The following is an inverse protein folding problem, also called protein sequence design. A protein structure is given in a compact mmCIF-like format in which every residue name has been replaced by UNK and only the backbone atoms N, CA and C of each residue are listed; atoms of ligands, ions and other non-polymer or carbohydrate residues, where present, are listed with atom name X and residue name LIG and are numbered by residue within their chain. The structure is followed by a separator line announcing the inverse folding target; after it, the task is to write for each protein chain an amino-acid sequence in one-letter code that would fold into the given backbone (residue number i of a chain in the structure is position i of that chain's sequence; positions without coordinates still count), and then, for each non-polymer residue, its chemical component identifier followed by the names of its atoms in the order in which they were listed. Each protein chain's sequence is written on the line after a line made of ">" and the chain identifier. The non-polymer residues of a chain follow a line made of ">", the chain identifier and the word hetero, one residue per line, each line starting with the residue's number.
data_IF_409707009921
#
_entry.id   IF_409707009921
#
_cell.length_a   1.000
_cell.length_b   1.000
_cell.length_c   1.000
_cell.angle_alpha   90.00
_cell.angle_beta   90.00
_cell.angle_gamma   90.00
#
_symmetry.space_group_name_H-M   'P 1'
#
loop_
_entity.id
_entity.type
_entity.pdbx_description
1 polymer ?
#
# COMPACT_ATOMS: atom_id res chain seq x y z
N UNK A 1 -18.25 -27.55 -10.59
CA UNK A 1 -16.99 -26.13 -10.72
C UNK A 1 -17.76 -24.90 -9.52
N UNK A 2 -16.22 -24.82 -9.02
CA UNK A 2 -17.13 -23.60 -8.24
C UNK A 2 -17.07 -22.54 -9.35
N UNK A 3 -18.14 -21.36 -8.70
CA UNK A 3 -18.51 -20.54 -9.57
C UNK A 3 -17.01 -19.49 -9.70
N UNK A 4 -17.09 -18.57 -10.99
CA UNK A 4 -16.12 -17.65 -11.22
C UNK A 4 -16.22 -16.82 -10.05
N UNK A 5 -17.28 -16.06 -9.41
CA UNK A 5 -17.71 -15.44 -8.40
C UNK A 5 -16.61 -15.52 -6.77
N UNK A 6 -16.64 -17.46 -6.90
CA UNK A 6 -16.27 -18.43 -5.67
C UNK A 6 -14.51 -18.19 -5.75
N UNK A 7 -14.23 -18.47 -7.19
CA UNK A 7 -12.68 -18.11 -7.26
C UNK A 7 -12.03 -16.93 -6.98
N UNK A 8 -12.80 -16.22 -7.40
CA UNK A 8 -12.14 -14.57 -6.94
C UNK A 8 -12.06 -14.00 -5.98
N UNK A 9 -12.94 -14.52 -5.12
CA UNK A 9 -13.30 -14.46 -3.05
C UNK A 9 -12.62 -15.22 -2.94
N UNK A 10 -11.42 -16.57 -2.85
CA UNK A 10 -10.61 -17.45 -2.93
C UNK A 10 -9.16 -16.59 -2.44
N UNK A 11 -8.94 -15.44 -3.72
CA UNK A 11 -8.03 -15.00 -3.81
C UNK A 11 -7.49 -13.26 -3.65
N UNK A 12 -6.42 -13.05 -3.68
CA UNK A 12 -5.86 -11.61 -3.31
C UNK A 12 -5.35 -11.61 -4.43
N UNK A 13 -4.54 -10.37 -4.63
CA UNK A 13 -4.09 -9.12 -5.19
C UNK A 13 -2.47 -10.22 -5.64
N UNK A 14 -1.84 -10.59 -4.51
CA UNK A 14 -0.78 -11.36 -4.69
C UNK A 14 -0.67 -12.67 -5.16
N UNK A 15 -1.64 -13.61 -4.37
CA UNK A 15 -2.20 -15.12 -5.08
C UNK A 15 -2.14 -14.87 -6.50
N UNK A 16 -3.14 -14.17 -6.95
CA UNK A 16 -3.13 -13.58 -8.76
C UNK A 16 -2.08 -13.21 -9.19
N UNK A 17 -1.26 -12.38 -8.47
CA UNK A 17 0.54 -12.34 -9.42
C UNK A 17 0.95 -13.36 -9.54
N UNK A 18 1.30 -13.87 -8.64
CA UNK A 18 2.31 -15.07 -8.44
C UNK A 18 1.81 -16.36 -8.99
N UNK A 19 0.12 -16.51 -9.56
CA UNK A 19 -0.08 -17.26 -10.22
C UNK A 19 -0.10 -17.25 -12.05
N UNK A 20 -0.27 -15.61 -12.61
CA UNK A 20 -0.32 -15.19 -13.70
C UNK A 20 0.94 -14.79 -13.89
N UNK A 21 1.84 -14.35 -13.07
CA UNK A 21 3.70 -14.56 -12.99
C UNK A 21 4.43 -15.85 -13.83
N UNK A 22 3.89 -16.71 -12.69
CA UNK A 22 4.47 -17.99 -12.43
C UNK A 22 3.97 -18.87 -13.70
N UNK A 23 2.68 -18.54 -14.45
CA UNK A 23 2.32 -19.17 -15.16
C UNK A 23 2.55 -18.56 -17.22
N UNK A 24 2.81 -17.51 -16.60
CA UNK A 24 3.65 -16.58 -17.54
C UNK A 24 5.21 -17.22 -18.09
N UNK A 25 5.75 -16.95 -17.03
CA UNK A 25 7.30 -17.63 -17.16
C UNK A 25 7.12 -19.17 -17.49
N UNK A 26 6.30 -20.17 -16.96
CA UNK A 26 6.03 -21.18 -17.53
C UNK A 26 6.16 -21.27 -19.23
N UNK A 27 5.24 -20.61 -19.42
CA UNK A 27 5.00 -20.36 -21.07
C UNK A 27 6.09 -20.03 -21.88
N UNK A 28 6.86 -18.95 -21.50
CA UNK A 28 8.39 -18.36 -21.80
C UNK A 28 9.17 -19.69 -21.87
N UNK A 29 9.41 -20.38 -20.84
CA UNK A 29 10.36 -21.78 -20.44
C UNK A 29 9.97 -22.73 -21.14
N UNK A 30 8.67 -23.03 -21.67
CA UNK A 30 8.24 -23.99 -22.64
C UNK A 30 8.79 -23.27 -23.95
N UNK A 31 8.19 -22.48 -24.24
CA UNK A 31 8.66 -21.95 -26.33
C UNK A 31 10.30 -22.21 -25.74
N UNK A 32 11.32 -21.69 -25.39
CA UNK A 32 12.49 -21.98 -24.72
C UNK A 32 13.03 -23.23 -25.10
N UNK A 33 12.57 -24.04 -24.44
CA UNK A 33 12.81 -25.38 -23.96
C UNK A 33 12.38 -26.40 -25.61
N UNK A 34 11.28 -25.78 -26.63
CA UNK A 34 10.71 -26.30 -27.87
C UNK A 34 11.54 -25.51 -28.79
N UNK A 35 11.72 -24.46 -28.78
CA UNK A 35 12.23 -23.84 -30.28
C UNK A 35 13.20 -23.56 -30.45
N UNK A 36 14.15 -23.15 -28.76
CA UNK A 36 15.69 -23.12 -28.86
C UNK A 36 16.55 -24.43 -28.81
N UNK A 37 17.00 -24.46 -30.42
CA UNK A 37 17.71 -25.42 -30.88
C UNK A 37 19.56 -25.91 -30.31
N UNK A 38 19.75 -24.36 -29.86
CA UNK A 38 21.50 -24.67 -29.26
C UNK A 38 21.25 -24.34 -28.03
N UNK A 39 20.36 -24.51 -26.99
CA UNK A 39 20.62 -24.63 -25.51
C UNK A 39 21.84 -25.09 -25.01
N UNK A 40 23.03 -24.24 -24.23
CA UNK A 40 23.69 -24.74 -23.65
C UNK A 40 23.75 -25.50 -22.44
N UNK A 41 22.49 -25.16 -21.57
CA UNK A 41 22.32 -26.00 -20.57
C UNK A 41 20.72 -26.24 -20.61
N UNK A 42 19.98 -27.49 -21.20
CA UNK A 42 18.36 -27.20 -21.43
C UNK A 42 17.92 -27.59 -19.54
N UNK A 43 18.86 -28.48 -18.84
CA UNK A 43 18.54 -29.20 -17.39
C UNK A 43 17.38 -28.13 -17.30
N UNK A 44 18.37 -26.72 -16.67
CA UNK A 44 18.51 -25.59 -16.07
C UNK A 44 16.99 -25.06 -15.84
N UNK A 45 16.62 -25.39 -17.61
CA UNK A 45 15.61 -24.19 -17.71
C UNK A 45 13.98 -24.87 -17.45
N UNK A 46 14.78 -26.87 -17.47
CA UNK A 46 13.24 -27.74 -16.88
C UNK A 46 13.95 -27.80 -15.37
N UNK A 47 14.36 -27.03 -14.49
CA UNK A 47 14.08 -27.09 -13.11
C UNK A 47 13.67 -25.95 -13.08
N UNK A 48 13.77 -24.63 -13.55
CA UNK A 48 13.18 -23.40 -13.47
C UNK A 48 11.55 -23.99 -13.99
N UNK A 49 11.03 -24.48 -14.85
CA UNK A 49 9.81 -24.44 -15.68
C UNK A 49 9.38 -25.49 -14.57
N UNK A 50 9.22 -26.67 -13.96
CA UNK A 50 9.20 -26.82 -12.46
C UNK A 50 8.72 -26.06 -11.28
N UNK A 51 9.64 -25.14 -11.05
CA UNK A 51 9.49 -24.33 -9.98
C UNK A 51 8.66 -23.28 -9.89
N UNK A 52 8.41 -22.91 -11.65
CA UNK A 52 7.39 -22.07 -12.23
C UNK A 52 6.27 -22.53 -12.01
N UNK A 53 6.10 -23.67 -12.39
CA UNK A 53 4.50 -24.26 -12.72
C UNK A 53 4.13 -25.09 -11.09
N UNK A 54 5.19 -25.62 -10.53
CA UNK A 54 5.11 -25.57 -8.90
C UNK A 54 4.03 -24.47 -8.11
N UNK A 55 4.86 -23.23 -8.03
CA UNK A 55 5.02 -22.15 -7.70
C UNK A 55 3.61 -21.62 -8.19
N UNK A 56 2.99 -21.24 -9.54
CA UNK A 56 1.83 -20.99 -9.96
C UNK A 56 0.77 -21.88 -9.66
N UNK A 57 0.70 -23.40 -9.38
CA UNK A 57 -0.19 -24.38 -8.73
C UNK A 57 -0.07 -24.03 -7.38
N UNK A 58 0.41 -23.88 -6.65
CA UNK A 58 0.72 -23.10 -4.94
C UNK A 58 -0.33 -22.35 -4.78
N UNK A 59 0.05 -21.37 -6.01
CA UNK A 59 -0.28 -20.13 -5.85
C UNK A 59 -2.28 -20.25 -5.82
N UNK A 60 -2.67 -20.18 -6.88
CA UNK A 60 -3.72 -20.89 -7.20
C UNK A 60 -4.55 -22.04 -6.33
N UNK A 61 -3.78 -23.20 -5.74
CA UNK A 61 -4.59 -23.67 -4.69
C UNK A 61 -4.73 -23.13 -2.85
N UNK A 62 -3.15 -22.45 -2.87
CA UNK A 62 -3.78 -21.66 -1.61
C UNK A 62 -4.51 -20.63 -1.47
N UNK A 63 -4.45 -19.86 -2.60
CA UNK A 63 -4.96 -18.45 -2.45
C UNK A 63 -4.57 -17.04 -1.66
N UNK A 64 -5.72 -16.50 -1.10
CA UNK A 64 -5.59 -15.77 -0.17
C UNK A 64 -4.42 -16.71 1.38
N UNK A 65 -4.22 -17.50 1.32
CA UNK A 65 -3.19 -18.40 2.29
C UNK A 65 -1.86 -18.13 2.18
N UNK A 66 -1.46 -17.53 0.66
CA UNK A 66 0.03 -18.31 0.27
C UNK A 66 0.72 -17.37 1.15
N UNK A 67 1.71 -17.76 0.86
CA UNK A 67 2.74 -16.50 2.63
C UNK A 67 3.29 -15.43 1.64
N UNK A 68 3.62 -14.89 2.15
CA UNK A 68 4.23 -13.93 1.22
C UNK A 68 6.01 -14.22 0.80
N UNK A 69 6.64 -14.74 1.63
CA UNK A 69 7.82 -15.38 1.54
C UNK A 69 8.05 -15.96 0.36
N UNK A 70 6.74 -16.63 0.13
CA UNK A 70 6.96 -17.82 -1.75
C UNK A 70 7.30 -16.93 -2.02
N UNK A 71 6.50 -15.47 -2.67
CA UNK A 71 7.19 -14.93 -3.86
C UNK A 71 8.25 -14.29 -4.07
N UNK A 72 8.84 -14.04 -2.53
CA UNK A 72 9.99 -13.71 -2.29
C UNK A 72 11.08 -14.42 -2.78
N UNK A 73 11.40 -15.86 -1.97
CA UNK A 73 11.94 -16.91 -3.02
C UNK A 73 12.05 -17.38 -3.79
N UNK A 74 10.77 -17.35 -4.77
CA UNK A 74 10.64 -17.16 -5.85
C UNK A 74 11.78 -16.34 -6.83
N UNK A 75 11.32 -14.73 -6.69
CA UNK A 75 12.18 -13.62 -7.12
C UNK A 75 13.65 -14.08 -6.64
N UNK A 76 14.32 -14.07 -5.77
CA UNK A 76 15.50 -14.28 -5.71
C UNK A 76 16.26 -15.40 -6.02
N UNK A 77 15.63 -16.84 -6.40
CA UNK A 77 15.90 -17.85 -6.85
C UNK A 77 15.85 -16.97 -9.02
N UNK A 78 14.84 -16.57 -9.22
CA UNK A 78 14.58 -15.65 -10.88
C UNK A 78 15.58 -14.73 -10.87
N UNK A 79 16.12 -14.14 -9.59
CA UNK A 79 17.36 -13.23 -9.88
C UNK A 79 18.80 -13.32 -9.98
N UNK A 80 19.34 -15.33 -9.30
CA UNK A 80 20.12 -15.71 -9.36
C UNK A 80 19.78 -16.61 -11.02
N UNK A 81 19.23 -16.91 -11.44
CA UNK A 81 19.27 -17.35 -12.59
C UNK A 81 19.45 -16.47 -13.38
N UNK A 82 18.29 -16.04 -13.16
CA UNK A 82 18.84 -14.36 -14.62
C UNK A 82 20.49 -13.78 -14.36
N UNK A 83 21.06 -13.68 -13.41
CA UNK A 83 22.80 -13.78 -13.04
C UNK A 83 23.35 -14.55 -14.11
N UNK A 84 22.96 -15.55 -13.86
CA UNK A 84 23.42 -16.93 -14.26
C UNK A 84 23.62 -16.80 -16.11
N UNK A 85 22.28 -16.75 -16.39
CA UNK A 85 21.90 -16.89 -18.12
C UNK A 85 22.73 -15.26 -18.82
N UNK A 86 22.48 -14.28 -18.17
CA UNK A 86 23.13 -13.52 -18.65
C UNK A 86 24.73 -13.03 -18.40
N UNK A 87 25.32 -13.48 -17.59
CA UNK A 87 26.54 -13.61 -17.33
C UNK A 87 27.08 -14.78 -18.50
N UNK A 88 26.62 -15.91 -18.45
CA UNK A 88 27.56 -17.29 -18.75
C UNK A 88 27.17 -17.58 -19.89
N UNK A 89 25.53 -17.05 -20.48
CA UNK A 89 25.36 -17.94 -22.09
C UNK A 89 25.48 -16.95 -22.95
N UNK A 90 26.52 -17.66 -23.62
CA UNK A 90 26.70 -17.22 -25.08
C UNK A 90 26.39 -17.24 -26.14
N UNK A 91 24.89 -17.47 -26.34
CA UNK A 91 23.43 -17.16 -27.08
C UNK A 91 22.75 -16.15 -27.07
N UNK A 92 22.85 -15.61 -28.17
CA UNK A 92 21.84 -14.66 -28.44
C UNK A 92 20.36 -14.32 -27.55
N UNK A 93 19.63 -15.59 -27.71
CA UNK A 93 18.27 -16.55 -27.74
C UNK A 93 17.86 -16.42 -26.19
N UNK A 94 18.93 -16.78 -25.07
CA UNK A 94 18.97 -17.02 -23.94
C UNK A 94 18.91 -16.33 -23.27
N UNK A 95 20.24 -14.96 -23.66
CA UNK A 95 20.22 -13.70 -22.82
C UNK A 95 19.14 -12.69 -23.34
N UNK A 96 18.43 -12.28 -24.63
CA UNK A 96 17.04 -12.20 -24.42
C UNK A 96 15.93 -12.27 -23.70
N UNK A 97 15.41 -14.15 -23.61
CA UNK A 97 14.57 -14.43 -23.04
C UNK A 97 14.65 -14.21 -21.55
N UNK A 98 16.00 -13.98 -21.08
CA UNK A 98 16.67 -14.00 -19.45
C UNK A 98 16.00 -11.89 -19.41
N UNK A 99 16.70 -11.15 -20.08
CA UNK A 99 15.75 -10.32 -19.78
C UNK A 99 14.70 -9.82 -19.91
N UNK A 100 13.58 -10.79 -20.90
CA UNK A 100 12.19 -10.00 -20.92
C UNK A 100 11.46 -10.97 -19.61
N UNK A 101 12.22 -11.62 -18.55
CA UNK A 101 11.24 -11.63 -17.74
C UNK A 101 11.74 -11.24 -16.27
N UNK A 102 12.68 -10.28 -16.56
CA UNK A 102 12.96 -9.15 -15.06
C UNK A 102 12.21 -8.06 -15.42
N UNK A 103 11.46 -7.48 -15.93
CA UNK A 103 10.17 -6.42 -15.53
C UNK A 103 9.34 -7.11 -14.71
N UNK A 104 8.66 -8.78 -15.13
CA UNK A 104 7.85 -9.28 -13.98
C UNK A 104 8.00 -9.58 -12.73
N UNK A 105 9.50 -9.09 -12.52
CA UNK A 105 10.01 -9.83 -11.14
C UNK A 105 10.35 -8.50 -10.72
N UNK A 106 10.67 -7.08 -11.34
CA UNK A 106 10.79 -6.25 -11.02
C UNK A 106 9.36 -4.98 -10.30
N UNK A 107 8.35 -5.34 -11.16
CA UNK A 107 6.69 -4.92 -10.72
C UNK A 107 6.60 -6.04 -9.71
N UNK A 108 6.90 -7.16 -9.00
CA UNK A 108 6.47 -7.58 -8.33
C UNK A 108 7.61 -7.50 -6.94
N UNK A 109 8.59 -6.79 -7.33
CA UNK A 109 9.68 -5.84 -6.03
C UNK A 109 8.58 -4.76 -5.98
N UNK A 110 8.39 -4.19 -6.64
CA UNK A 110 7.78 -2.64 -6.84
C UNK A 110 6.19 -2.97 -5.75
N UNK A 111 5.98 -3.55 -5.93
CA UNK A 111 4.53 -3.75 -5.51
C UNK A 111 4.09 -4.77 -3.92
N UNK A 112 4.75 -5.68 -4.09
CA UNK A 112 4.52 -6.76 -2.84
C UNK A 112 5.29 -6.59 -1.61
N UNK A 113 6.73 -5.97 -2.17
CA UNK A 113 7.86 -6.03 -1.03
C UNK A 113 7.86 -4.75 -0.75
N UNK A 114 8.09 -5.00 0.80
CA UNK A 114 8.69 -3.36 1.76
C UNK A 114 9.55 -2.36 0.58
N UNK A 115 9.30 -1.54 0.74
CA UNK A 115 10.65 -0.45 -0.38
C UNK A 115 11.85 -0.66 0.26
N UNK A 116 12.10 -0.86 2.15
CA UNK A 116 13.56 -1.14 2.52
C UNK A 116 13.98 -2.51 2.30
N UNK A 117 13.56 -3.11 1.62
CA UNK A 117 14.01 -4.38 1.28
C UNK A 117 13.79 -4.50 -0.49
N UNK A 118 12.95 -4.07 -1.39
CA UNK A 118 12.53 -3.72 -2.78
C UNK A 118 13.50 -2.95 -3.00
N UNK A 119 13.93 -1.94 -2.27
CA UNK A 119 15.23 -0.76 -3.03
C UNK A 119 16.78 -1.66 -3.10
N UNK A 120 17.19 -2.29 -2.23
CA UNK A 120 18.27 -3.05 -1.96
C UNK A 120 18.63 -4.02 -3.28
N UNK A 121 17.39 -4.70 -3.69
CA UNK A 121 17.22 -6.30 -4.58
C UNK A 121 17.11 -5.75 -5.85
N UNK A 122 16.01 -4.48 -6.08
CA UNK A 122 15.92 -3.69 -7.20
C UNK A 122 17.40 -3.17 -8.06
N UNK A 123 18.28 -2.59 -6.95
CA UNK A 123 19.62 -1.62 -6.93
C UNK A 123 20.67 -2.66 -7.37
N UNK A 124 20.61 -3.70 -6.75
CA UNK A 124 21.64 -5.29 -7.02
C UNK A 124 21.15 -5.61 -8.09
N UNK A 125 20.10 -5.87 -8.51
CA UNK A 125 19.65 -6.29 -10.07
C UNK A 125 20.21 -5.64 -11.45
N UNK A 126 19.42 -3.84 -11.14
CA UNK A 126 20.61 -2.56 -11.83
C UNK A 126 22.00 -3.04 -12.02
N UNK A 127 22.57 -3.43 -11.05
CA UNK A 127 24.28 -2.89 -10.85
C UNK A 127 24.73 -4.41 -11.68
N UNK A 128 24.09 -5.45 -11.89
CA UNK A 128 24.48 -6.73 -12.08
C UNK A 128 24.33 -6.95 -13.80
N UNK A 129 22.71 -6.47 -14.27
CA UNK A 129 22.53 -6.29 -15.31
C UNK A 129 23.62 -5.33 -16.24
N UNK A 130 23.50 -3.99 -15.49
CA UNK A 130 24.79 -2.81 -15.78
C UNK A 130 26.10 -3.18 -16.48
N UNK A 131 26.52 -4.47 -15.06
CA UNK A 131 28.07 -5.03 -15.54
C UNK A 131 27.95 -6.25 -16.21
N UNK A 132 27.23 -6.67 -16.50
CA UNK A 132 26.96 -7.79 -17.66
C UNK A 132 26.98 -7.09 -19.23
N UNK A 133 26.18 -6.14 -19.07
CA UNK A 133 25.84 -5.66 -20.17
C UNK A 133 26.87 -4.39 -20.99
N UNK A 134 27.94 -4.44 -19.63
CA UNK A 134 29.42 -3.60 -20.31
C UNK A 134 30.31 -4.85 -20.41
N UNK A 135 30.25 -6.54 -19.60
CA UNK A 135 31.39 -6.92 -19.92
C UNK A 135 31.37 -8.33 -21.08
N UNK A 136 29.53 -9.19 -21.50
CA UNK A 136 29.29 -9.54 -22.05
C UNK A 136 29.35 -9.27 -23.84
N UNK A 137 30.35 -9.27 -24.48
CA UNK A 137 30.48 -9.07 -25.80
C UNK A 137 29.41 -9.01 -26.93
N UNK A 138 28.00 -10.06 -26.41
CA UNK A 138 26.96 -9.57 -27.47
C UNK A 138 25.96 -8.58 -27.15
N UNK A 139 26.13 -7.09 -26.23
CA UNK A 139 25.78 -6.20 -26.01
C UNK A 139 26.88 -5.14 -26.56
N UNK A 140 27.73 -5.60 -27.03
CA UNK A 140 28.80 -4.59 -27.56
C UNK A 140 28.31 -4.15 -29.30
N UNK A 141 28.46 -3.04 -29.24
CA UNK A 141 28.91 -2.44 -30.83
C UNK A 141 28.51 -3.53 -31.98
N UNK A 142 29.24 -4.53 -32.20
CA UNK A 142 29.39 -5.17 -33.33
C UNK A 142 29.38 -6.74 -32.51
N UNK A 143 28.59 -6.76 -30.96
CA UNK A 143 27.80 -7.88 -30.52
C UNK A 143 26.46 -8.26 -31.55
N UNK A 144 26.17 -9.25 -31.57
CA UNK A 144 24.48 -10.20 -32.33
C UNK A 144 23.12 -9.26 -31.73
N UNK A 145 23.09 -8.83 -30.18
CA UNK A 145 21.99 -8.18 -29.61
C UNK A 145 22.18 -6.70 -29.48
N UNK A 146 23.45 -5.87 -29.45
CA UNK A 146 23.65 -4.79 -29.27
C UNK A 146 23.12 -3.66 -28.09
N UNK A 147 23.85 -2.61 -27.99
CA UNK A 147 23.80 -1.60 -26.41
C UNK A 147 22.65 -1.38 -26.73
N UNK A 148 21.16 -1.43 -27.68
CA UNK A 148 20.11 -0.25 -27.46
C UNK A 148 19.42 -1.58 -26.66
N UNK A 149 19.60 -2.95 -26.90
CA UNK A 149 18.91 -3.97 -26.57
C UNK A 149 18.74 -3.70 -24.92
N UNK A 150 20.07 -3.70 -24.65
CA UNK A 150 20.59 -3.79 -23.01
C UNK A 150 19.59 -2.29 -22.41
N UNK A 151 19.82 -1.54 -23.30
CA UNK A 151 19.11 0.17 -22.77
C UNK A 151 17.30 -0.54 -22.48
N UNK A 152 16.86 -0.69 -23.76
CA UNK A 152 15.36 -1.38 -23.67
C UNK A 152 15.43 -2.29 -22.32
N UNK A 153 16.12 -3.06 -22.04
CA UNK A 153 15.67 -4.01 -20.80
C UNK A 153 16.02 -3.39 -19.57
N UNK A 154 17.03 -2.89 -19.49
CA UNK A 154 17.02 -1.50 -17.94
C UNK A 154 16.11 -0.79 -17.76
N UNK A 155 15.23 0.50 -18.95
CA UNK A 155 14.09 0.76 -18.81
C UNK A 155 13.09 0.05 -18.82
N UNK A 156 12.74 -1.25 -19.26
CA UNK A 156 11.83 -1.67 -18.86
C UNK A 156 12.13 -2.05 -17.34
N UNK A 157 12.65 -2.52 -17.03
CA UNK A 157 12.98 -3.34 -15.47
C UNK A 157 12.44 -2.00 -14.72
N UNK A 158 13.41 -1.04 -14.68
CA UNK A 158 12.85 0.59 -13.96
C UNK A 158 11.46 0.74 -14.06
N UNK A 159 11.19 1.24 -15.38
CA UNK A 159 9.03 1.13 -15.04
C UNK A 159 8.68 0.10 -14.86
N UNK A 160 8.97 -1.53 -14.68
CA UNK A 160 7.67 -2.00 -13.97
C UNK A 160 8.38 -1.81 -12.76
N UNK A 161 8.81 -1.65 -12.07
CA UNK A 161 9.44 -1.45 -10.66
C UNK A 161 8.87 -0.43 -9.98
N UNK A 162 9.15 0.90 -10.61
CA UNK A 162 8.20 2.30 -10.65
C UNK A 162 6.60 2.17 -11.01
N UNK A 163 6.54 1.21 -11.57
CA UNK A 163 4.74 1.44 -11.95
C UNK A 163 4.19 0.61 -10.68
N UNK A 164 4.93 -0.97 -10.11
CA UNK A 164 4.61 -1.73 -9.33
C UNK A 164 4.69 -0.28 -8.22
N UNK A 165 5.74 -0.04 -7.83
CA UNK A 165 5.68 0.82 -6.49
C UNK A 165 4.45 2.17 -6.83
N UNK A 166 4.25 2.62 -7.56
CA UNK A 166 3.04 3.61 -7.69
C UNK A 166 1.63 2.96 -7.64
N UNK A 167 1.56 1.63 -8.22
CA UNK A 167 0.65 1.36 -7.86
C UNK A 167 -0.01 0.82 -6.33
N UNK A 168 0.99 0.16 -6.02
CA UNK A 168 1.08 0.18 -4.53
C UNK A 168 0.57 1.18 -3.52
N UNK A 169 1.05 2.50 -3.82
CA UNK A 169 1.09 3.49 -3.06
C UNK A 169 -0.46 3.98 -2.76
N UNK A 170 -0.73 3.76 -4.46
CA UNK A 170 -2.13 4.61 -4.75
C UNK A 170 -3.06 3.56 -4.06
N UNK A 171 -3.06 1.77 -3.89
CA UNK A 171 -3.80 1.29 -3.54
C UNK A 171 -3.85 1.72 -1.97
N UNK A 172 -2.51 1.91 -1.17
CA UNK A 172 -2.80 2.20 -0.16
C UNK A 172 -3.24 3.56 0.75
N UNK A 173 -2.98 4.51 -0.37
CA UNK A 173 -4.00 5.96 -0.13
C UNK A 173 -5.43 5.19 -0.47
N UNK A 174 -5.88 5.33 -1.11
CA UNK A 174 -7.04 4.40 -1.50
C UNK A 174 -7.56 3.88 0.13
N UNK A 175 -6.60 2.67 0.46
CA UNK A 175 -7.38 1.90 1.65
C UNK A 175 -7.45 2.60 2.76
N UNK A 176 -6.57 4.12 2.98
CA UNK A 176 -6.18 4.61 4.21
C UNK A 176 -7.54 6.08 4.34
N UNK A 177 -8.59 5.88 3.29
CA UNK A 177 -9.02 7.20 3.54
C UNK A 177 -10.46 6.52 3.53
N UNK A 178 -11.20 6.92 3.94
CA UNK A 178 -12.96 6.50 4.32
C UNK A 178 -13.64 6.86 3.12
N UNK A 179 -14.05 6.07 1.84
CA UNK A 179 -14.92 6.52 1.40
C UNK A 179 -16.01 7.82 0.92
N UNK A 180 -16.51 7.93 2.07
CA UNK A 180 -17.47 8.75 2.17
C UNK A 180 -16.91 10.01 2.27
N UNK A 181 -16.02 10.17 3.36
CA UNK A 181 -16.13 11.20 4.22
C UNK A 181 -14.61 12.07 3.26
N UNK A 182 -13.46 10.99 2.91
CA UNK A 182 -12.41 11.01 2.74
C UNK A 182 -11.44 11.27 3.69
N UNK A 183 -11.78 11.52 5.04
CA UNK A 183 -11.07 11.23 6.35
C UNK A 183 -10.34 9.70 6.46
N UNK A 184 -8.96 10.01 7.28
CA UNK A 184 -8.54 9.02 7.90
C UNK A 184 -9.08 7.49 8.17
N UNK A 185 -9.34 6.52 7.71
CA UNK A 185 -9.46 5.52 8.40
C UNK A 185 -8.85 5.29 9.92
N UNK A 186 -9.31 4.69 11.18
CA UNK A 186 -8.91 4.68 12.54
C UNK A 186 -7.14 4.47 12.36
N UNK A 187 -6.96 3.65 11.79
CA UNK A 187 -5.50 2.71 11.74
C UNK A 187 -4.70 3.77 10.94
N UNK A 188 -4.51 4.05 9.84
CA UNK A 188 -3.67 5.30 8.99
C UNK A 188 -3.81 6.63 9.85
N UNK A 189 -5.05 6.83 10.59
CA UNK A 189 -4.96 8.42 11.40
C UNK A 189 -4.10 8.18 12.82
N UNK A 190 -3.97 6.80 13.60
CA UNK A 190 -3.22 6.42 14.64
C UNK A 190 -1.91 6.46 13.85
N UNK A 191 -1.09 5.70 12.86
CA UNK A 191 -0.08 5.42 12.42
C UNK A 191 0.57 6.70 11.78
N UNK A 192 -0.42 7.98 11.50
CA UNK A 192 0.39 9.31 11.48
C UNK A 192 0.00 10.24 12.77
N UNK A 193 -0.75 9.91 13.48
CA UNK A 193 -0.31 10.67 14.68
C UNK A 193 0.77 10.22 15.30
N UNK A 194 1.20 8.97 16.01
CA UNK A 194 2.34 8.04 16.37
C UNK A 194 3.64 8.71 15.48
N UNK A 195 3.67 8.78 14.34
CA UNK A 195 4.41 9.18 13.80
C UNK A 195 4.86 10.72 14.22
N UNK A 196 3.98 12.00 14.44
CA UNK A 196 3.48 12.90 14.58
C UNK A 196 4.38 12.95 16.27
N UNK A 197 4.30 12.52 16.84
CA UNK A 197 4.45 12.35 18.35
C UNK A 197 6.23 12.32 18.17
N UNK A 198 6.50 11.52 17.65
CA UNK A 198 7.76 10.76 17.68
C UNK A 198 8.98 11.58 17.31
N UNK A 199 8.17 13.22 16.57
CA UNK A 199 9.20 14.08 16.15
C UNK A 199 8.78 15.17 16.47
N UNK A 200 7.36 14.99 17.44
CA UNK A 200 6.93 17.14 17.87
C UNK A 200 8.06 17.03 19.01
N UNK A 201 8.61 18.11 19.42
CA UNK A 201 8.92 18.91 20.53
C UNK A 201 7.99 19.91 20.73
N UNK A 202 6.72 20.28 19.75
CA UNK A 202 5.87 21.17 20.14
C UNK A 202 4.65 21.15 20.75
N UNK A 203 3.54 21.83 20.90
CA UNK A 203 2.51 21.37 21.99
C UNK A 203 1.36 20.33 20.51
N UNK A 204 1.35 19.24 20.87
CA UNK A 204 0.47 19.02 20.15
C UNK A 204 -1.03 18.55 20.55
N UNK A 205 -2.23 18.69 20.07
CA UNK A 205 -3.26 18.16 20.91
C UNK A 205 -4.19 17.23 19.98
N UNK A 206 -5.21 16.53 20.36
CA UNK A 206 -6.39 15.70 19.39
C UNK A 206 -7.74 16.24 20.31
N UNK A 207 -8.97 15.95 18.78
CA UNK A 207 -10.02 16.23 19.37
C UNK A 207 -10.81 14.72 19.26
N UNK A 208 -11.21 14.33 20.14
CA UNK A 208 -12.30 13.50 20.22
C UNK A 208 -13.57 13.99 19.67
N UNK A 209 -14.71 13.42 18.98
CA UNK A 209 -15.77 13.81 18.36
C UNK A 209 -16.37 12.73 18.09
N UNK A 210 -18.03 12.97 18.57
CA UNK A 210 -18.87 12.30 18.29
C UNK A 210 -20.17 13.27 17.74
N UNK A 211 -20.89 12.52 16.89
CA UNK A 211 -21.77 13.13 16.30
C UNK A 211 -23.34 13.11 17.22
N UNK A 212 -24.02 14.74 17.27
CA UNK A 212 -25.15 14.34 18.31
C UNK A 212 -26.32 13.45 17.73
N UNK A 213 -27.26 12.34 18.45
CA UNK A 213 -28.57 12.20 17.85
C UNK A 213 -28.17 12.01 16.61
N UNK A 214 -26.99 11.28 15.96
CA UNK A 214 -26.85 10.72 14.79
C UNK A 214 -27.85 9.71 14.04
N UNK A 215 -28.14 8.75 14.97
CA UNK A 215 -28.94 7.74 15.16
C UNK A 215 -30.40 7.96 14.51
N UNK A 216 -30.92 9.29 15.06
CA UNK A 216 -32.34 9.86 14.77
C UNK A 216 -32.30 10.36 13.81
N UNK A 217 -31.18 10.85 12.91
CA UNK A 217 -31.29 11.51 11.28
C UNK A 217 -31.20 10.10 10.59
N UNK A 218 -30.37 8.98 11.12
CA UNK A 218 -30.19 7.60 10.30
C UNK A 218 -31.82 7.33 9.83
N UNK A 219 -32.93 7.11 11.37
CA UNK A 219 -34.05 6.61 11.58
C UNK A 219 -34.55 7.22 10.91
N UNK A 220 -35.08 8.72 11.19
CA UNK A 220 -36.18 9.63 10.38
C UNK A 220 -36.25 9.77 9.23
N UNK A 221 -34.93 9.81 8.80
CA UNK A 221 -34.99 10.17 7.51
C UNK A 221 -33.45 9.32 6.40
N UNK A 222 -33.29 7.97 6.70
CA UNK A 222 -32.68 6.92 6.18
C UNK A 222 -30.87 7.20 5.83
N UNK A 223 -30.53 5.88 6.00
CA UNK A 223 -29.27 6.18 5.70
C UNK A 223 -28.48 7.25 4.89
N UNK A 224 -29.07 7.37 3.92
CA UNK A 224 -28.31 8.52 2.57
C UNK A 224 -28.12 9.59 3.34
N UNK A 225 -29.14 10.44 4.18
CA UNK A 225 -29.28 11.74 5.28
C UNK A 225 -28.30 11.74 5.68
N UNK A 226 -27.50 10.39 7.07
CA UNK A 226 -26.87 10.60 7.61
C UNK A 226 -25.70 10.42 6.94
N UNK A 227 -25.15 9.80 5.71
CA UNK A 227 -24.19 9.95 4.78
C UNK A 227 -23.84 11.16 4.55
N UNK A 228 -24.46 12.04 4.19
CA UNK A 228 -24.46 13.61 3.57
C UNK A 228 -24.48 14.34 5.01
N UNK A 229 -25.04 14.16 6.07
CA UNK A 229 -24.74 14.46 7.27
C UNK A 229 -23.04 14.34 7.54
N UNK A 230 -22.42 13.53 7.53
CA UNK A 230 -21.26 13.35 7.88
C UNK A 230 -20.28 14.01 6.92
N UNK A 231 -20.84 13.43 5.49
CA UNK A 231 -19.94 14.05 4.58
C UNK A 231 -19.73 15.68 4.13
N UNK A 232 -21.16 16.43 4.65
CA UNK A 232 -20.96 17.96 4.92
C UNK A 232 -20.50 18.52 6.09
N UNK A 233 -20.95 17.79 7.29
CA UNK A 233 -19.56 18.39 8.58
C UNK A 233 -17.97 17.81 8.35
N UNK A 234 -17.77 16.92 7.63
CA UNK A 234 -16.14 17.20 7.54
C UNK A 234 -15.67 17.88 6.36
N UNK A 235 -16.40 18.02 5.30
CA UNK A 235 -16.39 19.35 4.42
C UNK A 235 -15.94 20.62 5.05
N UNK A 236 -17.51 21.39 5.70
CA UNK A 236 -16.99 21.84 6.49
C UNK A 236 -15.68 22.37 7.61
N UNK A 237 -15.15 21.24 8.10
CA UNK A 237 -13.89 21.22 9.15
C UNK A 237 -13.09 21.30 8.38
N UNK A 238 -13.01 20.85 6.95
CA UNK A 238 -11.42 21.35 6.04
C UNK A 238 -11.30 22.53 5.19
N UNK A 239 -12.10 23.51 5.64
CA UNK A 239 -12.34 24.60 4.98
C UNK A 239 -11.83 25.24 6.12
N UNK A 240 -12.00 24.92 7.52
CA UNK A 240 -11.59 25.81 8.51
C UNK A 240 -9.97 25.44 9.19
N UNK A 241 -9.56 24.02 9.17
CA UNK A 241 -8.25 23.22 9.25
C UNK A 241 -7.67 23.62 8.52
N UNK A 242 -6.09 23.98 8.99
CA UNK A 242 -4.90 24.16 8.62
C UNK A 242 -4.25 23.03 7.46
N UNK A 243 -3.12 22.96 6.62
CA UNK A 243 -2.86 21.86 5.61
C UNK A 243 -2.40 20.95 6.91
N UNK A 244 -1.72 20.82 7.71
CA UNK A 244 -0.94 19.89 8.40
C UNK A 244 -2.25 19.10 9.81
N UNK A 245 -3.01 19.44 9.82
CA UNK A 245 -4.32 18.71 10.65
C UNK A 245 -4.75 17.86 9.87
N UNK A 246 -4.67 17.20 11.05
CA UNK A 246 -5.65 15.38 10.31
C UNK A 246 -7.00 15.13 10.23
N UNK A 247 -8.19 15.18 9.70
CA UNK A 247 -8.79 14.45 10.24
C UNK A 247 -8.84 12.39 10.32
N UNK A 248 -9.32 11.85 11.35
CA UNK A 248 -9.79 10.69 11.14
C UNK A 248 -11.32 10.23 11.14
N UNK A 249 -11.99 9.16 10.73
CA UNK A 249 -13.13 8.60 10.86
C UNK A 249 -12.70 7.20 11.90
N UNK A 250 -12.97 7.24 13.44
CA UNK A 250 -12.85 6.35 14.48
C UNK A 250 -14.00 5.36 14.13
N UNK A 251 -15.10 5.47 13.87
CA UNK A 251 -16.26 4.59 13.83
C UNK A 251 -17.42 5.32 12.55
N UNK A 252 -18.52 4.77 13.02
CA UNK A 252 -19.60 5.13 12.69
C UNK A 252 -19.94 6.64 12.32
N UNK A 253 -20.04 7.25 13.48
CA UNK A 253 -20.18 8.78 13.59
C UNK A 253 -18.88 9.29 14.00
N UNK A 254 -18.12 8.66 14.80
CA UNK A 254 -16.94 9.13 15.81
C UNK A 254 -15.82 9.47 15.03
N UNK A 255 -14.87 10.66 15.23
CA UNK A 255 -13.95 11.26 14.53
C UNK A 255 -13.01 11.45 15.53
N UNK A 256 -12.07 11.58 14.91
CA UNK A 256 -10.47 12.27 15.62
C UNK A 256 -9.87 13.45 14.78
N UNK A 257 -9.45 14.36 15.32
CA UNK A 257 -8.63 16.11 14.49
C UNK A 257 -7.20 15.71 15.48
N UNK A 258 -6.47 15.68 14.87
CA UNK A 258 -5.18 15.67 14.87
C UNK A 258 -4.84 16.97 15.01
N UNK A 259 -4.07 18.20 15.79
CA UNK A 259 -3.95 19.03 15.92
C UNK A 259 -2.34 19.66 15.92
N UNK A 260 -1.36 19.83 15.54
CA UNK A 260 -0.15 19.61 15.48
C UNK A 260 0.45 21.54 16.08
N UNK A 261 1.10 21.59 16.30
CA UNK A 261 1.52 22.73 17.27
C UNK A 261 0.31 23.51 17.54
N UNK A 262 -0.26 22.94 18.58
CA UNK A 262 -1.35 23.47 19.46
C UNK A 262 -1.84 23.14 20.65
N UNK A 263 -1.72 23.94 21.22
CA UNK A 263 -2.32 23.54 22.71
C UNK A 263 -3.55 23.48 23.36
N UNK A 264 -4.09 22.56 24.85
CA UNK A 264 -5.28 22.44 24.25
C UNK A 264 -6.43 23.69 24.55
N UNK A 265 -5.75 25.07 24.99
CA UNK A 265 -6.74 26.33 24.74
C UNK A 265 -6.77 26.27 23.66
N UNK A 266 -5.92 26.55 22.86
CA UNK A 266 -5.99 26.44 20.90
C UNK A 266 -7.01 25.48 20.66
N UNK A 267 -6.69 24.28 20.98
CA UNK A 267 -7.76 23.16 20.81
C UNK A 267 -9.21 23.29 21.03
N UNK A 268 -9.38 23.88 22.29
CA UNK A 268 -10.76 24.14 22.33
C UNK A 268 -11.24 25.12 21.78
N UNK A 269 -10.78 26.13 21.24
CA UNK A 269 -11.01 27.41 20.59
C UNK A 269 -11.40 27.04 18.86
N UNK A 270 -10.33 26.29 18.90
CA UNK A 270 -10.66 25.31 17.33
C UNK A 270 -12.33 24.46 17.13
N UNK A 271 -12.26 23.51 18.06
CA UNK A 271 -13.50 23.06 17.51
C UNK A 271 -14.40 23.47 18.35
N UNK A 272 -14.83 25.09 18.75
CA UNK A 272 -15.60 25.75 19.01
C UNK A 272 -15.95 26.30 17.54
N UNK A 273 -15.02 26.68 17.20
CA UNK A 273 -15.24 27.55 15.36
C UNK A 273 -15.34 26.72 14.93
N UNK A 274 -15.15 25.29 14.57
CA UNK A 274 -15.68 23.99 14.07
C UNK A 274 -17.28 23.74 14.32
N UNK A 275 -17.50 23.72 15.24
CA UNK A 275 -18.78 23.77 15.60
C UNK A 275 -19.65 24.84 15.55
N UNK A 276 -19.39 25.91 15.50
CA UNK A 276 -19.69 27.41 14.92
C UNK A 276 -20.52 27.16 13.12
N UNK A 277 -19.31 26.96 12.91
CA UNK A 277 -19.76 26.66 11.65
C UNK A 277 -20.40 24.95 10.82
N UNK A 278 -20.49 24.23 11.53
CA UNK A 278 -21.06 22.66 11.57
C UNK A 278 -22.21 23.06 10.87
N UNK A 279 -22.26 22.08 10.05
CA UNK A 279 -23.97 22.04 9.04
C UNK A 279 -24.99 21.43 10.56
N UNK A 280 -24.94 20.37 10.92
CA UNK A 280 -24.70 19.10 12.02
C UNK A 280 -24.55 19.28 13.58
N UNK A 281 -25.03 19.33 14.42
CA UNK A 281 -24.39 19.16 15.78
C UNK A 281 -23.55 18.12 16.20
N UNK A 282 -22.34 18.36 16.98
CA UNK A 282 -21.83 17.32 17.42
C UNK A 282 -20.73 17.85 18.85
N UNK A 283 -20.65 16.63 19.49
CA UNK A 283 -19.89 17.11 20.85
C UNK A 283 -18.21 16.84 21.05
N UNK A 284 -18.10 17.34 21.42
CA UNK A 284 -16.04 17.30 21.68
C UNK A 284 -15.58 16.63 22.82
N UNK A 285 -14.79 16.28 22.96
CA UNK A 285 -13.51 16.20 24.01
C UNK A 285 -12.20 16.58 23.67
N UNK A 286 -11.38 17.52 24.11
CA UNK A 286 -10.49 17.99 23.69
C UNK A 286 -8.32 17.17 24.90
N UNK A 287 -8.13 16.85 23.93
CA UNK A 287 -6.81 16.57 25.50
C UNK A 287 -5.46 17.14 24.25
N UNK A 288 -4.04 17.49 25.27
CA UNK A 288 -2.94 17.42 24.48
C UNK A 288 -2.21 16.54 24.90
N UNK A 289 -0.73 16.35 24.01
CA UNK A 289 -0.15 15.66 24.27
C UNK A 289 1.14 15.55 25.54
N UNK A 290 1.23 14.79 26.32
CA UNK A 290 2.38 15.00 27.51
C UNK A 290 3.61 14.04 27.11
N UNK A 291 4.47 14.00 27.44
CA UNK A 291 5.39 13.58 27.51
C UNK A 291 5.46 12.42 27.86
N UNK A 292 5.88 10.79 27.24
CA UNK A 292 5.48 9.68 27.42
C UNK A 292 4.00 8.94 27.39
N UNK A 293 3.35 10.13 26.08
CA UNK A 293 2.24 9.38 26.05
C UNK A 293 2.35 8.42 24.56
N UNK A 294 1.40 7.65 24.32
CA UNK A 294 1.23 7.25 23.23
C UNK A 294 -0.05 8.13 22.81
N UNK A 295 -0.56 7.42 21.40
CA UNK A 295 -1.85 7.98 20.87
C UNK A 295 -2.49 7.23 21.45
N UNK A 296 -3.20 5.98 21.86
CA UNK A 296 -3.77 5.61 22.77
C UNK A 296 -4.60 6.70 23.79
N UNK A 297 -3.08 6.53 24.60
CA UNK A 297 -3.68 7.54 25.84
C UNK A 297 -4.00 9.17 25.63
N UNK A 298 -3.92 9.03 24.55
CA UNK A 298 -4.43 10.61 24.20
C UNK A 298 -5.26 10.73 23.95
N UNK A 299 -6.04 9.79 22.60
CA UNK A 299 -7.53 9.52 22.20
C UNK A 299 -8.22 9.21 24.00
N UNK A 300 -7.95 8.41 24.40
CA UNK A 300 -8.48 8.34 25.64
C UNK A 300 -8.92 9.17 26.61
N UNK A 301 -7.58 10.06 26.39
CA UNK A 301 -8.51 11.56 27.58
C UNK A 301 -9.22 12.62 26.84
N UNK A 302 -8.57 12.21 25.48
CA UNK A 302 -9.84 12.97 24.63
C UNK A 302 -11.85 12.49 24.53
N UNK A 303 -11.57 11.07 24.91
CA UNK A 303 -12.43 10.56 24.86
C UNK A 303 -13.17 10.78 26.17
N UNK A 304 -12.84 10.71 27.42
CA UNK A 304 -13.10 11.09 28.71
C UNK A 304 -13.61 11.96 29.03
N UNK A 305 -13.05 13.73 28.23
CA UNK A 305 -13.49 15.12 28.07
C UNK A 305 -15.01 14.76 27.47
N UNK A 306 -14.89 14.50 26.29
CA UNK A 306 -15.88 14.11 24.89
C UNK A 306 -17.55 14.06 26.37
N UNK A 307 -17.64 12.50 26.68
CA UNK A 307 -18.06 11.65 27.62
C UNK A 307 -18.46 12.95 28.77
N UNK A 308 -17.70 13.41 29.58
CA UNK A 308 -18.40 14.53 30.26
C UNK A 308 -18.78 15.75 29.71
N UNK A 309 -18.60 16.38 28.62
CA UNK A 309 -19.45 17.51 27.65
C UNK A 309 -20.77 16.44 27.12
N UNK A 310 -21.34 15.50 26.95
CA UNK A 310 -22.04 15.46 26.78
C UNK A 310 -22.76 14.73 27.82
N UNK A 311 -22.87 14.30 28.86
CA UNK A 311 -23.13 14.30 30.21
C UNK A 311 -23.29 15.58 30.71
N UNK A 312 -22.85 16.61 30.40
CA UNK A 312 -23.43 18.39 31.17
C UNK A 312 -24.45 18.84 30.10
N UNK A 313 -24.35 18.46 28.95
CA UNK A 313 -25.54 18.74 27.60
C UNK A 313 -26.79 18.35 28.07
N UNK A 314 -26.75 16.63 28.56
CA UNK A 314 -28.21 16.31 28.83
C UNK A 314 -28.47 16.49 30.07
N UNK A 315 -27.86 17.07 30.90
CA UNK A 315 -28.07 17.28 32.40
C UNK A 315 -28.99 18.63 32.70
N UNK A 316 -28.49 19.69 31.42
CA UNK A 316 -29.17 21.05 30.75
C UNK A 316 -30.28 20.76 30.23
N UNK A 317 -30.43 20.11 29.54
CA UNK A 317 -31.86 19.64 28.77
C UNK A 317 -33.37 18.82 29.16
N UNK A 318 -32.75 18.74 30.49
CA UNK A 318 -33.88 17.98 31.29
C UNK A 318 -34.33 18.62 32.41
N UNK A 319 -33.37 20.20 32.97
CA UNK A 319 -33.33 21.39 33.61
C UNK A 319 -34.42 22.00 33.42
#
# INVERSE_FOLDING_TARGET
>A
MPSATALLRRHDAHSWYVTFAGALMSLTLAIDLIFHVNMTQPWLNWVLLAITVSGATTALVMGRRLPRWVGITAVLVFLAAQGYFLSLAADPQTVVSAMQQLPIVAFYLGWFVRPRLAGPLIALSIAVFGIVSFTNPLFHTEGRIGAPVAVHGLLSLLFCYVAGNYLWRRAKRVEATDALTGALHRAPFAERAAARLQRTSAPLSVLAIDFDDFKQINDARGHAAGDLALESTVAAWRIELRSGDVVGRLGGDEFAILLPETELAEANAIAERLHATSPHPWSWGASEYAPGDDIAALLMRADAALYQQKRSKQEVDRA
#
